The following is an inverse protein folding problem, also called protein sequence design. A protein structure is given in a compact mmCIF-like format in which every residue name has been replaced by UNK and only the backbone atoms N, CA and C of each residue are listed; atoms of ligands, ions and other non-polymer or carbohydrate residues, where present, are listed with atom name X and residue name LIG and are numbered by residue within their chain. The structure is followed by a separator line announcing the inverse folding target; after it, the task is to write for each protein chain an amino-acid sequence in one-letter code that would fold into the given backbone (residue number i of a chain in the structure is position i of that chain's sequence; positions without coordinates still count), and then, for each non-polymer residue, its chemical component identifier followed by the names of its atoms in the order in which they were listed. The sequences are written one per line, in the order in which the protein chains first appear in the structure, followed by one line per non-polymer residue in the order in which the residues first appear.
data_IF_983566283773
#
_entry.id   IF_983566283773
#
_cell.length_a   1.000
_cell.length_b   1.000
_cell.length_c   1.000
_cell.angle_alpha   90.00
_cell.angle_beta   90.00
_cell.angle_gamma   90.00
#
_symmetry.space_group_name_H-M   'P 1'
#
loop_
_entity.id
_entity.type
_entity.pdbx_description
1 polymer ?
#
# COMPACT_ATOMS: atom_id res chain seq x y z
N UNK A 1 46.82 -37.85 45.64
CA UNK A 1 47.88 -37.14 44.90
C UNK A 1 46.77 -35.97 44.40
N UNK A 2 47.31 -34.97 44.05
CA UNK A 2 47.49 -33.76 42.63
C UNK A 2 45.81 -33.58 42.25
N UNK A 3 45.20 -32.73 42.94
CA UNK A 3 45.17 -31.59 41.94
C UNK A 3 44.09 -31.82 40.61
N UNK A 4 42.79 -30.60 40.65
CA UNK A 4 42.78 -29.30 40.79
C UNK A 4 42.95 -27.71 39.70
N UNK A 5 42.21 -27.24 39.69
CA UNK A 5 41.69 -25.69 38.79
C UNK A 5 41.34 -26.23 37.33
N UNK A 6 40.64 -25.68 36.82
CA UNK A 6 39.72 -24.06 36.89
C UNK A 6 40.47 -24.04 35.26
N UNK A 7 39.83 -22.60 34.75
CA UNK A 7 38.61 -21.81 34.98
C UNK A 7 37.86 -20.93 33.91
N UNK A 8 37.01 -20.42 34.63
CA UNK A 8 35.97 -20.05 33.63
C UNK A 8 36.05 -18.56 32.62
N UNK A 9 35.02 -18.30 32.08
CA UNK A 9 34.57 -17.26 31.68
C UNK A 9 32.85 -16.98 30.71
N UNK A 10 32.16 -16.03 31.00
CA UNK A 10 31.77 -15.33 32.46
C UNK A 10 30.22 -14.89 32.61
N UNK A 11 30.17 -14.68 33.47
CA UNK A 11 28.24 -13.96 34.31
C UNK A 11 27.42 -13.27 33.51
N UNK A 12 26.57 -13.63 33.34
CA UNK A 12 25.30 -12.80 33.73
C UNK A 12 24.79 -11.61 32.72
N UNK A 13 22.77 -11.28 32.68
CA UNK A 13 22.68 -10.85 33.62
C UNK A 13 20.91 -11.23 33.27
N UNK A 14 20.06 -11.08 34.56
CA UNK A 14 18.44 -12.08 34.44
C UNK A 14 17.95 -10.38 34.33
N UNK A 15 16.76 -10.43 33.50
CA UNK A 15 15.01 -10.18 33.40
C UNK A 15 14.49 -10.79 32.49
N UNK A 16 13.44 -11.61 32.88
CA UNK A 16 12.40 -11.18 34.02
C UNK A 16 10.95 -11.86 34.18
N UNK A 17 10.51 -11.91 33.41
CA UNK A 17 8.64 -12.32 32.98
C UNK A 17 7.98 -14.11 33.12
N UNK A 18 7.83 -14.26 34.31
CA UNK A 18 6.42 -15.03 34.42
C UNK A 18 6.61 -16.68 33.92
N UNK A 19 7.23 -17.42 34.80
CA UNK A 19 7.12 -18.84 34.10
C UNK A 19 5.59 -19.22 34.39
N UNK A 20 4.56 -19.23 33.41
CA UNK A 20 3.61 -19.94 33.54
C UNK A 20 3.98 -21.70 33.33
N UNK A 21 3.48 -22.35 34.49
CA UNK A 21 4.13 -23.83 34.43
C UNK A 21 3.27 -24.42 33.58
N UNK A 22 3.24 -24.64 32.42
CA UNK A 22 2.28 -25.19 31.62
C UNK A 22 2.19 -27.21 32.29
N UNK A 23 1.33 -27.03 32.91
CA UNK A 23 1.11 -28.71 33.30
C UNK A 23 1.15 -29.83 31.72
N UNK A 24 1.44 -30.14 31.96
CA UNK A 24 1.35 -31.75 31.19
C UNK A 24 0.14 -32.54 31.53
N UNK A 25 -0.94 -31.96 31.73
CA UNK A 25 -1.89 -32.30 32.03
C UNK A 25 -2.39 -33.23 30.53
N UNK A 26 -2.38 -34.51 30.59
CA UNK A 26 -2.57 -35.53 29.07
C UNK A 26 -4.22 -35.12 29.14
N UNK A 27 -4.60 -34.77 27.78
CA UNK A 27 -5.86 -34.61 26.85
C UNK A 27 -7.14 -35.34 28.32
N UNK A 28 -8.24 -35.45 28.37
CA UNK A 28 -9.41 -35.70 28.82
C UNK A 28 -10.17 -36.05 27.73
N UNK A 29 -10.22 -37.60 27.51
CA UNK A 29 -10.66 -38.08 26.64
C UNK A 29 -12.16 -37.99 26.44
N UNK A 30 -12.50 -36.97 27.04
CA UNK A 30 -14.26 -36.55 27.01
C UNK A 30 -13.86 -35.13 25.91
N UNK A 31 -12.74 -33.90 26.61
CA UNK A 31 -12.75 -32.88 25.39
C UNK A 31 -11.92 -33.30 24.16
N UNK A 32 -10.70 -34.13 24.12
CA UNK A 32 -10.70 -34.83 22.33
C UNK A 32 -11.76 -35.43 21.95
N UNK A 33 -12.71 -35.78 22.15
CA UNK A 33 -13.73 -36.37 21.38
C UNK A 33 -14.67 -35.82 21.13
N UNK A 34 -15.33 -34.43 22.22
CA UNK A 34 -16.03 -33.29 21.78
C UNK A 34 -15.55 -32.45 20.65
N UNK A 35 -13.78 -32.22 20.85
CA UNK A 35 -13.30 -31.53 19.85
C UNK A 35 -13.16 -32.72 18.30
N UNK A 36 -13.10 -33.68 18.10
CA UNK A 36 -13.30 -34.25 17.30
C UNK A 36 -14.50 -34.41 16.51
N UNK A 37 -15.71 -34.21 17.20
CA UNK A 37 -17.52 -34.43 16.80
C UNK A 37 -17.10 -32.90 16.27
N UNK A 38 -16.81 -31.92 16.99
CA UNK A 38 -16.59 -30.63 16.49
C UNK A 38 -16.05 -29.87 15.06
N UNK A 39 -14.99 -30.46 14.73
CA UNK A 39 -14.29 -30.45 13.45
C UNK A 39 -14.59 -31.36 12.63
N UNK A 40 -15.58 -32.29 12.50
CA UNK A 40 -15.48 -33.62 11.69
C UNK A 40 -16.15 -33.46 10.40
N UNK A 41 -17.06 -32.67 10.24
CA UNK A 41 -17.13 -31.93 8.38
C UNK A 41 -16.68 -31.52 8.03
N UNK A 42 -15.50 -30.97 8.37
CA UNK A 42 -14.51 -29.71 7.94
C UNK A 42 -13.31 -31.02 8.02
N UNK A 43 -13.01 -31.69 8.80
CA UNK A 43 -12.08 -33.14 8.82
C UNK A 43 -12.35 -33.74 7.57
N UNK A 44 -13.42 -34.34 7.65
CA UNK A 44 -13.97 -35.51 6.41
C UNK A 44 -14.06 -34.33 5.06
N UNK A 45 -14.48 -33.13 5.12
CA UNK A 45 -14.46 -32.44 3.95
C UNK A 45 -12.70 -32.28 3.78
N UNK A 46 -11.82 -31.67 4.37
CA UNK A 46 -10.26 -31.80 3.78
C UNK A 46 -9.61 -33.16 3.76
N UNK A 47 -10.14 -34.22 4.13
CA UNK A 47 -9.42 -35.63 3.92
C UNK A 47 -9.90 -35.75 2.29
N UNK A 48 -11.12 -35.44 1.51
CA UNK A 48 -11.65 -35.75 0.13
C UNK A 48 -10.82 -34.90 -0.71
N UNK A 49 -10.27 -33.76 -0.23
CA UNK A 49 -9.28 -33.31 -1.11
C UNK A 49 -8.39 -33.61 -1.68
N UNK A 50 -8.31 -34.16 -2.99
CA UNK A 50 -7.32 -35.24 -3.41
C UNK A 50 -7.22 -34.38 -4.81
N UNK A 51 -7.45 -33.28 -5.56
CA UNK A 51 -7.43 -32.77 -6.77
C UNK A 51 -7.09 -31.10 -6.69
N UNK A 52 -6.46 -30.52 -7.65
CA UNK A 52 -5.82 -29.41 -7.72
C UNK A 52 -7.47 -28.36 -7.49
N UNK A 53 -8.41 -28.72 -8.47
CA UNK A 53 -9.33 -28.28 -8.26
C UNK A 53 -10.05 -28.18 -6.91
N UNK A 54 -10.40 -29.22 -6.06
CA UNK A 54 -10.82 -29.39 -4.78
C UNK A 54 -9.96 -28.59 -3.84
N UNK A 55 -8.48 -28.54 -3.61
CA UNK A 55 -7.78 -27.36 -3.19
C UNK A 55 -8.22 -26.22 -3.10
N UNK A 56 -7.93 -25.87 -4.23
CA UNK A 56 -8.64 -24.38 -4.76
C UNK A 56 -9.98 -24.03 -4.29
N UNK A 57 -11.08 -24.91 -4.38
CA UNK A 57 -12.18 -24.53 -3.92
C UNK A 57 -12.19 -24.42 -2.51
N UNK A 58 -11.58 -25.26 -1.97
CA UNK A 58 -11.12 -25.46 -0.30
C UNK A 58 -10.55 -23.73 0.13
N UNK A 59 -10.08 -23.70 -0.37
CA UNK A 59 -8.90 -22.04 -0.11
C UNK A 59 -9.79 -21.22 -0.39
N UNK A 60 -10.44 -21.34 -1.08
CA UNK A 60 -11.44 -19.96 -1.32
C UNK A 60 -12.58 -19.54 -0.56
N UNK A 61 -13.15 -21.27 -0.48
CA UNK A 61 -13.97 -21.13 0.73
C UNK A 61 -13.54 -20.96 2.21
N UNK A 62 -12.24 -20.90 2.29
CA UNK A 62 -11.39 -20.60 3.47
C UNK A 62 -11.19 -19.27 3.44
N UNK A 63 -10.74 -18.63 2.76
CA UNK A 63 -10.93 -17.00 2.68
C UNK A 63 -12.02 -16.20 2.92
N UNK A 64 -13.29 -17.03 2.00
CA UNK A 64 -14.83 -16.08 2.11
C UNK A 64 -15.07 -16.46 3.37
N UNK A 65 -14.45 -16.70 4.17
CA UNK A 65 -14.56 -17.22 5.80
C UNK A 65 -16.11 -18.08 6.21
N UNK A 66 -15.95 -18.86 5.12
CA UNK A 66 -16.93 -20.27 4.69
C UNK A 66 -16.86 -21.40 6.00
N UNK A 67 -15.85 -21.56 5.77
CA UNK A 67 -15.26 -22.89 6.80
C UNK A 67 -14.41 -22.12 8.33
N UNK A 68 -15.22 -22.35 9.13
CA UNK A 68 -15.00 -21.86 10.75
C UNK A 68 -15.76 -22.86 11.67
N UNK A 69 -15.10 -23.11 12.69
CA UNK A 69 -15.24 -23.96 13.99
C UNK A 69 -15.28 -23.26 15.42
N UNK A 70 -16.31 -22.74 16.03
CA UNK A 70 -16.32 -22.10 17.09
C UNK A 70 -15.13 -22.64 18.06
N UNK A 71 -14.06 -22.03 19.03
CA UNK A 71 -13.21 -22.04 19.56
C UNK A 71 -11.93 -23.43 19.18
N UNK A 72 -11.86 -23.03 17.31
CA UNK A 72 -10.35 -23.71 16.91
C UNK A 72 -9.91 -22.83 16.34
N UNK A 73 -8.96 -22.59 15.58
CA UNK A 73 -8.14 -22.07 15.25
C UNK A 73 -7.79 -22.76 13.71
N UNK A 74 -7.64 -23.03 12.61
CA UNK A 74 -7.59 -23.54 11.19
C UNK A 74 -6.43 -23.11 10.57
N UNK A 75 -5.38 -23.83 10.37
CA UNK A 75 -4.54 -23.75 9.97
C UNK A 75 -4.78 -24.42 7.94
N UNK A 76 -4.98 -23.60 6.98
CA UNK A 76 -4.57 -24.19 5.21
C UNK A 76 -3.51 -24.74 5.10
N UNK A 77 -2.70 -25.81 4.54
CA UNK A 77 -1.59 -25.74 4.78
C UNK A 77 -1.21 -26.22 3.05
N UNK A 78 -1.61 -25.80 2.04
CA UNK A 78 -1.49 -26.03 0.12
C UNK A 78 -0.95 -25.09 -0.09
N UNK A 79 0.10 -25.67 -0.52
CA UNK A 79 0.75 -25.99 -1.76
C UNK A 79 0.26 -26.13 -3.22
N UNK A 80 0.63 -25.07 -3.78
CA UNK A 80 0.04 -25.63 -5.61
C UNK A 80 0.70 -26.10 -6.43
N UNK A 81 0.82 -27.57 -7.10
CA UNK A 81 1.00 -28.12 -7.71
C UNK A 81 2.09 -27.14 -9.07
N UNK A 82 3.24 -27.55 -9.44
CA UNK A 82 4.18 -27.30 -10.66
C UNK A 82 4.14 -28.26 -11.87
N UNK A 83 4.68 -28.30 -13.10
CA UNK A 83 4.32 -29.38 -14.00
C UNK A 83 5.68 -30.30 -13.76
N UNK A 84 6.40 -29.59 -12.77
CA UNK A 84 7.68 -30.86 -12.36
C UNK A 84 7.38 -31.23 -11.31
N UNK A 85 6.18 -30.95 -10.30
CA UNK A 85 6.60 -31.34 -8.61
C UNK A 85 4.84 -30.81 -8.18
N UNK A 86 4.68 -32.12 -7.71
CA UNK A 86 3.24 -32.79 -6.96
C UNK A 86 3.15 -31.87 -5.69
N UNK A 87 2.01 -30.78 -5.27
CA UNK A 87 1.87 -30.12 -4.39
C UNK A 87 0.96 -30.85 -3.00
N UNK A 88 0.71 -30.09 -2.03
CA UNK A 88 0.02 -30.94 -1.57
C UNK A 88 -0.95 -30.65 -0.13
N UNK A 89 -1.81 -30.61 -0.04
CA UNK A 89 -3.12 -30.36 0.60
C UNK A 89 -3.16 -30.74 2.19
N UNK A 90 -2.98 -30.18 3.16
CA UNK A 90 -3.48 -30.94 5.05
C UNK A 90 -4.18 -29.34 5.49
N UNK A 91 -4.88 -29.65 6.48
CA UNK A 91 -4.97 -28.64 7.28
C UNK A 91 -5.32 -28.87 8.79
N UNK A 92 -5.00 -28.31 9.81
CA UNK A 92 -4.59 -28.42 10.71
C UNK A 92 -5.51 -27.77 11.73
N UNK A 93 -6.25 -27.92 12.64
CA UNK A 93 -7.14 -27.55 13.56
C UNK A 93 -6.95 -27.60 14.75
N UNK A 94 -6.49 -26.76 15.52
CA UNK A 94 -5.79 -26.45 16.77
C UNK A 94 -6.61 -25.53 17.73
N UNK A 95 -7.58 -25.96 18.93
CA UNK A 95 -8.12 -26.11 20.12
C UNK A 95 -7.50 -24.13 20.46
N UNK A 96 -8.28 -22.84 20.85
CA UNK A 96 -8.44 -22.56 21.20
C UNK A 96 -7.62 -22.60 23.08
N UNK A 97 -6.68 -21.54 23.54
CA UNK A 97 -6.25 -21.67 24.88
C UNK A 97 -7.01 -21.24 26.01
N UNK A 98 -8.39 -20.71 25.71
CA UNK A 98 -9.34 -20.04 26.30
C UNK A 98 -10.59 -20.59 25.78
N UNK A 99 -10.60 -21.48 25.31
CA UNK A 99 -12.19 -22.24 24.85
C UNK A 99 -12.40 -23.54 25.24
N UNK A 100 -13.59 -23.90 24.71
CA UNK A 100 -14.29 -25.23 25.13
C UNK A 100 -13.48 -26.19 24.77
N UNK A 101 -12.62 -26.17 24.04
CA UNK A 101 -11.50 -27.69 23.46
C UNK A 101 -10.39 -27.41 23.96
N UNK A 102 -9.74 -26.55 24.92
CA UNK A 102 -8.45 -26.16 25.59
C UNK A 102 -7.95 -27.05 25.79
N UNK A 103 -8.16 -28.45 26.43
CA UNK A 103 -7.75 -29.68 26.96
C UNK A 103 -7.30 -30.39 25.83
N UNK A 104 -7.85 -30.41 24.61
CA UNK A 104 -7.66 -31.49 23.70
C UNK A 104 -6.42 -31.10 22.81
N UNK A 105 -5.90 -31.86 22.05
CA UNK A 105 -4.75 -31.91 21.08
C UNK A 105 -5.36 -31.65 19.67
N UNK A 106 -4.19 -30.56 19.21
CA UNK A 106 -4.38 -30.69 17.78
C UNK A 106 -4.65 -31.54 16.97
N UNK A 107 -5.71 -31.60 15.64
CA UNK A 107 -5.90 -32.61 14.87
C UNK A 107 -5.40 -32.42 13.62
N UNK A 108 -5.07 -33.03 12.44
CA UNK A 108 -4.85 -33.15 11.39
C UNK A 108 -5.48 -33.80 10.20
N UNK A 109 -6.03 -33.12 8.91
CA UNK A 109 -6.28 -33.83 7.90
C UNK A 109 -5.45 -34.86 7.42
N UNK A 110 -5.79 -35.88 6.38
CA UNK A 110 -4.72 -36.51 5.70
C UNK A 110 -3.98 -35.70 5.21
N UNK A 111 -2.62 -35.60 4.64
CA UNK A 111 -2.00 -35.33 3.79
C UNK A 111 -1.59 -35.91 2.52
N UNK A 112 -2.62 -35.17 1.86
CA UNK A 112 -2.76 -35.62 0.27
C UNK A 112 -2.02 -34.72 -0.60
N UNK A 113 -1.36 -35.40 -1.56
CA UNK A 113 -0.18 -35.15 -2.65
C UNK A 113 -1.51 -34.95 -3.95
N UNK A 114 -1.19 -33.57 -4.34
CA UNK A 114 -2.14 -33.15 -5.37
C UNK A 114 -1.67 -32.75 -6.70
N UNK A 115 -1.90 -33.53 -7.64
CA UNK A 115 -1.03 -33.63 -9.25
C UNK A 115 -1.70 -32.31 -9.74
N UNK A 116 -0.84 -31.77 -10.50
CA UNK A 116 -1.02 -30.75 -11.67
C UNK A 116 -1.77 -31.00 -12.73
N UNK A 117 -2.57 -30.56 -12.95
CA UNK A 117 -3.93 -30.13 -13.83
C UNK A 117 -3.67 -30.13 -14.64
N UNK A 118 -2.91 -30.80 -15.72
CA UNK A 118 -2.63 -29.52 -17.16
C UNK A 118 -3.54 -29.55 -18.41
N UNK A 119 -4.92 -29.95 -18.08
CA UNK A 119 -5.88 -29.49 -18.29
C UNK A 119 -6.31 -28.44 -18.00
N UNK A 120 -6.59 -28.40 -16.37
CA UNK A 120 -7.21 -26.94 -16.41
C UNK A 120 -6.15 -25.71 -16.66
N UNK A 121 -4.90 -26.41 -16.29
CA UNK A 121 -3.56 -25.32 -16.12
C UNK A 121 -3.89 -25.00 -18.20
N UNK A 122 -4.08 -25.48 -18.99
CA UNK A 122 -4.19 -25.58 -20.61
C UNK A 122 -5.34 -24.53 -20.63
N UNK A 123 -6.70 -24.86 -20.39
CA UNK A 123 -7.93 -24.39 -20.14
C UNK A 123 -7.49 -22.74 -19.82
N UNK A 124 -7.12 -22.66 -18.93
CA UNK A 124 -6.67 -21.45 -17.94
C UNK A 124 -5.74 -20.45 -19.14
N UNK A 125 -4.79 -20.71 -19.41
CA UNK A 125 -3.99 -20.53 -20.86
C UNK A 125 -4.93 -19.75 -21.77
N UNK A 126 -5.47 -20.79 -22.32
CA UNK A 126 -6.42 -20.19 -23.90
C UNK A 126 -7.31 -19.63 -23.55
N UNK A 127 -8.13 -19.32 -22.22
CA UNK A 127 -9.49 -18.64 -21.71
C UNK A 127 -9.08 -17.18 -22.79
N UNK A 128 -8.62 -16.59 -22.44
CA UNK A 128 -8.63 -15.07 -23.09
C UNK A 128 -8.83 -14.66 -24.33
N UNK A 129 -7.59 -16.19 -25.10
CA UNK A 129 -7.83 -15.85 -26.46
C UNK A 129 -9.64 -16.97 -26.69
N UNK A 130 -9.51 -17.75 -26.31
CA UNK A 130 -10.94 -18.65 -26.21
C UNK A 130 -11.82 -17.25 -26.48
N UNK A 131 -12.21 -16.86 -25.58
CA UNK A 131 -13.37 -15.58 -25.38
C UNK A 131 -13.32 -14.20 -26.35
N UNK A 132 -11.82 -14.23 -26.91
CA UNK A 132 -11.81 -13.01 -28.18
C UNK A 132 -12.15 -14.01 -29.51
N UNK A 133 -12.17 -15.14 -29.58
CA UNK A 133 -12.00 -15.61 -31.05
C UNK A 133 -13.66 -15.54 -30.99
N UNK A 134 -14.08 -15.90 -29.81
CA UNK A 134 -15.57 -16.34 -29.57
C UNK A 134 -16.34 -15.05 -30.28
N UNK A 135 -15.69 -14.00 -29.72
CA UNK A 135 -16.50 -12.25 -30.43
C UNK A 135 -16.31 -12.11 -32.09
N UNK A 136 -15.48 -13.10 -32.53
CA UNK A 136 -15.32 -12.80 -33.84
C UNK A 136 -16.66 -13.14 -34.94
N UNK A 137 -17.32 -11.86 -35.30
CA UNK A 137 -18.42 -12.26 -36.52
C UNK A 137 -18.80 -11.72 -37.54
N UNK A 138 -17.37 -10.75 -37.20
CA UNK A 138 -17.18 -9.83 -38.74
C UNK A 138 -16.00 -10.30 -39.84
N UNK A 139 -16.20 -10.02 -41.73
CA UNK A 139 -15.18 -10.23 -42.17
C UNK A 139 -13.75 -9.74 -41.60
N UNK A 140 -13.86 -8.32 -41.36
CA UNK A 140 -12.56 -7.57 -41.49
C UNK A 140 -11.99 -7.95 -40.05
N UNK A 141 -13.31 -8.80 -38.87
CA UNK A 141 -11.92 -8.72 -37.55
C UNK A 141 -11.47 -10.30 -37.72
N UNK A 142 -12.25 -10.98 -38.70
CA UNK A 142 -11.68 -12.72 -38.95
C UNK A 142 -10.68 -12.52 -39.93
N UNK A 143 -10.81 -11.49 -40.43
CA UNK A 143 -9.58 -11.50 -41.68
C UNK A 143 -8.23 -11.20 -40.98
N UNK A 144 -8.69 -10.06 -39.99
CA UNK A 144 -7.45 -9.90 -39.48
C UNK A 144 -6.98 -10.41 -38.11
N UNK A 145 -7.71 -11.30 -37.89
CA UNK A 145 -7.24 -11.89 -36.79
C UNK A 145 -6.05 -12.30 -36.45
N UNK A 146 -5.01 -12.12 -35.20
CA UNK A 146 -3.86 -12.74 -34.89
C UNK A 146 -3.73 -12.45 -33.56
N UNK A 147 -3.92 -14.01 -33.54
CA UNK A 147 -3.91 -14.43 -31.73
C UNK A 147 -2.23 -13.72 -31.34
N UNK A 148 -2.68 -13.79 -29.62
CA UNK A 148 -1.58 -13.15 -29.10
C UNK A 148 -0.54 -14.38 -29.01
N UNK A 149 0.20 -14.77 -28.92
CA UNK A 149 1.36 -15.68 -28.54
C UNK A 149 0.82 -16.41 -27.26
N UNK A 150 0.66 -17.47 -27.13
CA UNK A 150 0.54 -18.49 -25.91
C UNK A 150 1.72 -19.66 -25.72
N UNK A 151 2.42 -19.38 -24.75
CA UNK A 151 3.60 -20.22 -24.55
C UNK A 151 3.38 -22.00 -24.56
N UNK A 152 3.55 -22.61 -25.66
CA UNK A 152 3.56 -24.16 -25.87
C UNK A 152 1.98 -24.55 -26.23
N UNK A 153 1.43 -23.35 -27.01
CA UNK A 153 0.21 -23.59 -27.32
C UNK A 153 0.37 -23.21 -28.59
N UNK A 154 0.44 -24.13 -30.08
CA UNK A 154 0.01 -23.90 -31.41
C UNK A 154 -1.44 -23.14 -31.46
N UNK A 155 -1.60 -21.99 -32.08
CA UNK A 155 -2.86 -21.17 -32.54
C UNK A 155 -2.83 -21.16 -34.03
N UNK A 156 -4.07 -21.67 -34.68
CA UNK A 156 -4.56 -21.71 -36.15
C UNK A 156 -5.79 -21.00 -36.13
N UNK A 157 -5.83 -20.07 -38.02
CA UNK A 157 -7.24 -19.70 -37.32
C UNK A 157 -7.72 -20.53 -38.54
N UNK A 158 -9.24 -20.73 -38.29
CA UNK A 158 -9.78 -21.66 -39.87
C UNK A 158 -10.74 -20.49 -40.25
N UNK A 159 -10.30 -19.85 -41.48
CA UNK A 159 -11.70 -18.68 -42.12
C UNK A 159 -11.98 -19.34 -43.13
N UNK A 160 -13.23 -18.99 -43.83
CA UNK A 160 -13.73 -19.41 -45.08
C UNK A 160 -14.68 -18.39 -45.32
N UNK A 161 -13.99 -17.24 -46.29
CA UNK A 161 -14.50 -16.00 -46.28
C UNK A 161 -15.94 -16.32 -47.19
N UNK A 162 -17.12 -15.46 -46.72
CA UNK A 162 -18.47 -15.46 -47.83
C UNK A 162 -18.27 -15.15 -48.81
N UNK A 163 -19.38 -15.45 -49.79
CA UNK A 163 -19.31 -15.81 -51.03
C UNK A 163 -20.13 -14.81 -51.86
N UNK A 164 -21.34 -14.84 -51.45
CA UNK A 164 -22.67 -14.34 -51.68
C UNK A 164 -23.72 -13.72 -50.36
N UNK A 165 -24.46 -13.01 -50.38
CA UNK A 165 -25.64 -13.31 -49.41
C UNK A 165 -26.74 -13.76 -49.39
N UNK A 166 -26.59 -15.15 -50.00
CA UNK A 166 -27.32 -16.79 -49.34
C UNK A 166 -25.64 -17.59 -49.56
N UNK A 167 -24.71 -17.29 -49.71
CA UNK A 167 -23.37 -18.21 -48.34
C UNK A 167 -22.46 -17.58 -47.68
N UNK A 168 -23.03 -17.53 -46.46
CA UNK A 168 -22.32 -17.29 -45.19
C UNK A 168 -21.24 -18.02 -44.74
N UNK A 169 -20.25 -17.63 -44.63
CA UNK A 169 -18.63 -17.68 -44.79
C UNK A 169 -18.72 -18.41 -42.76
N UNK A 170 -17.85 -18.51 -42.13
CA UNK A 170 -17.31 -19.30 -41.04
C UNK A 170 -15.82 -18.45 -40.61
N UNK A 171 -15.87 -18.65 -39.28
CA UNK A 171 -14.99 -18.16 -38.26
C UNK A 171 -14.53 -19.25 -37.40
N UNK A 172 -13.05 -19.70 -36.83
CA UNK A 172 -12.89 -20.86 -35.89
C UNK A 172 -11.56 -20.41 -35.62
N UNK A 173 -10.98 -20.45 -34.31
CA UNK A 173 -9.54 -20.83 -33.52
C UNK A 173 -9.27 -22.17 -33.36
N UNK A 174 -8.10 -22.52 -33.53
CA UNK A 174 -7.68 -23.64 -32.85
C UNK A 174 -6.79 -23.42 -31.73
N UNK A 175 -6.69 -24.62 -31.04
CA UNK A 175 -5.68 -24.41 -29.45
C UNK A 175 -4.94 -25.45 -29.59
N UNK A 176 -4.13 -25.91 -29.99
CA UNK A 176 -3.22 -27.14 -29.63
C UNK A 176 -2.29 -27.53 -28.97
N UNK A 177 -1.56 -27.82 -28.20
CA UNK A 177 -0.91 -27.77 -26.98
C UNK A 177 0.40 -28.15 -28.22
N UNK A 178 1.72 -27.67 -27.94
CA UNK A 178 2.82 -28.48 -28.27
C UNK A 178 3.27 -29.86 -28.02
N UNK A 179 3.89 -30.60 -28.58
CA UNK A 179 4.32 -31.91 -28.00
C UNK A 179 5.68 -32.09 -27.45
N UNK A 180 5.91 -30.86 -26.68
CA UNK A 180 7.27 -30.48 -25.68
C UNK A 180 7.13 -29.62 -24.94
N UNK A 181 6.01 -29.26 -24.50
CA UNK A 181 5.76 -28.13 -23.75
C UNK A 181 4.87 -28.58 -23.10
N UNK A 182 4.40 -27.79 -21.77
CA UNK A 182 4.19 -28.02 -20.12
C UNK A 182 2.68 -28.31 -20.93
N UNK A 183 1.94 -28.12 -21.99
CA UNK A 183 0.59 -28.57 -21.94
C UNK A 183 0.54 -30.05 -23.20
N UNK A 184 1.34 -30.74 -23.36
CA UNK A 184 1.41 -31.79 -24.16
C UNK A 184 0.57 -32.82 -23.58
N UNK A 185 0.27 -32.92 -22.58
CA UNK A 185 -0.92 -33.99 -22.33
C UNK A 185 -2.23 -33.56 -22.31
N UNK A 186 -2.48 -32.34 -22.26
CA UNK A 186 -3.88 -31.69 -22.77
C UNK A 186 -4.44 -32.14 -23.86
N UNK A 187 -5.84 -31.83 -23.95
CA UNK A 187 -6.91 -32.27 -24.97
C UNK A 187 -6.84 -30.76 -26.07
N UNK A 188 -6.79 -30.40 -27.13
CA UNK A 188 -6.65 -29.41 -28.03
C UNK A 188 -8.37 -28.58 -28.22
N UNK A 189 -8.24 -27.26 -27.72
CA UNK A 189 -9.68 -26.63 -27.91
C UNK A 189 -10.09 -26.05 -28.80
N UNK A 190 -11.32 -25.98 -29.36
CA UNK A 190 -11.80 -24.80 -30.64
C UNK A 190 -12.61 -24.12 -29.99
N UNK A 191 -12.63 -22.48 -30.74
CA UNK A 191 -13.44 -21.43 -30.71
C UNK A 191 -15.13 -22.53 -31.23
N UNK A 192 -16.06 -21.73 -30.58
CA UNK A 192 -17.37 -21.57 -31.29
C UNK A 192 -16.78 -21.31 -33.15
N UNK A 193 -17.82 -21.78 -34.01
CA UNK A 193 -17.78 -22.01 -35.26
C UNK A 193 -18.59 -20.58 -35.51
N UNK A 194 -18.33 -19.47 -35.24
CA UNK A 194 -19.04 -18.33 -35.66
C UNK A 194 -19.65 -18.41 -37.29
N UNK A 195 -20.45 -17.89 -37.46
CA UNK A 195 -21.09 -17.60 -38.68
C UNK A 195 -20.58 -15.86 -39.50
N UNK A 196 -20.41 -15.81 -40.78
CA UNK A 196 -19.51 -14.38 -40.87
C UNK A 196 -20.32 -14.38 -42.13
N UNK A 197 -21.23 -13.14 -42.14
CA UNK A 197 -22.31 -12.95 -43.02
C UNK A 197 -21.72 -12.04 -44.23
N UNK A 198 -22.07 -12.26 -45.56
CA UNK A 198 -21.26 -12.09 -46.80
C UNK A 198 -21.70 -10.03 -46.63
N UNK A 199 -22.90 -9.49 -46.50
CA UNK A 199 -22.80 -8.53 -46.45
C UNK A 199 -23.21 -7.96 -44.98
N UNK A 200 -22.30 -6.80 -44.53
CA UNK A 200 -22.86 -5.98 -43.55
C UNK A 200 -23.35 -4.88 -44.30
N UNK A 201 -24.84 -5.54 -43.63
CA UNK A 201 -26.34 -4.46 -44.19
C UNK A 201 -25.78 -3.30 -43.52
N UNK A 202 -26.92 -2.38 -44.46
CA UNK A 202 -27.01 -0.75 -43.86
C UNK A 202 -27.25 -0.37 -42.66
N UNK A 203 -27.62 -1.33 -41.69
CA UNK A 203 -27.42 -1.13 -40.11
C UNK A 203 -26.67 -1.53 -39.57
N UNK A 204 -25.65 -2.12 -40.15
CA UNK A 204 -24.76 -2.82 -39.68
C UNK A 204 -23.36 -2.10 -40.01
N UNK A 205 -23.27 -1.42 -41.74
CA UNK A 205 -22.39 -0.42 -41.44
C UNK A 205 -22.19 1.10 -40.93
N UNK A 206 -23.90 1.36 -40.28
CA UNK A 206 -23.86 2.61 -39.56
C UNK A 206 -23.55 2.07 -38.17
N UNK A 207 -23.61 0.92 -37.75
CA UNK A 207 -23.31 0.75 -36.43
C UNK A 207 -21.56 0.67 -36.44
N UNK A 208 -20.61 0.48 -37.48
CA UNK A 208 -19.49 0.17 -37.72
C UNK A 208 -18.66 1.68 -37.93
N UNK A 209 -19.15 2.89 -38.47
CA UNK A 209 -19.59 4.23 -38.76
C UNK A 209 -19.26 4.85 -37.17
N UNK A 210 -20.79 4.28 -36.28
CA UNK A 210 -20.86 5.00 -35.22
C UNK A 210 -19.77 4.61 -33.91
N UNK A 211 -18.62 3.45 -34.20
CA UNK A 211 -17.86 2.96 -33.40
C UNK A 211 -16.98 3.71 -33.85
N UNK A 212 -16.18 3.89 -35.08
CA UNK A 212 -15.23 4.03 -35.76
C UNK A 212 -14.03 4.94 -35.10
N UNK A 213 -14.58 5.63 -34.74
CA UNK A 213 -13.56 6.73 -33.88
C UNK A 213 -12.96 5.93 -32.31
N UNK A 214 -13.98 5.37 -31.93
CA UNK A 214 -13.88 5.10 -30.70
C UNK A 214 -13.23 3.54 -30.67
N UNK A 215 -13.00 2.68 -31.65
CA UNK A 215 -12.59 1.52 -32.06
C UNK A 215 -11.37 2.01 -32.62
N UNK A 216 -11.05 2.87 -33.57
CA UNK A 216 -9.67 3.68 -33.56
C UNK A 216 -8.80 3.81 -32.29
N UNK A 217 -9.14 4.13 -31.49
CA UNK A 217 -9.17 4.72 -29.90
C UNK A 217 -8.56 3.86 -29.34
N UNK A 218 -9.52 2.64 -28.96
CA UNK A 218 -8.86 1.16 -28.68
C UNK A 218 -7.96 0.22 -29.24
N UNK A 219 -8.21 0.20 -30.84
CA UNK A 219 -7.04 -0.33 -31.58
C UNK A 219 -5.63 0.32 -30.96
N UNK A 220 -5.51 1.67 -30.87
CA UNK A 220 -4.33 2.54 -30.66
C UNK A 220 -3.62 2.25 -29.19
N UNK A 221 -4.70 1.63 -28.36
CA UNK A 221 -3.86 1.16 -26.61
C UNK A 221 -3.15 0.07 -26.52
N UNK A 222 -1.69 0.21 -26.77
CA UNK A 222 -0.94 0.02 -26.65
C UNK A 222 0.19 -0.47 -25.16
N UNK A 223 0.14 0.63 -24.39
CA UNK A 223 0.19 1.16 -23.21
C UNK A 223 -0.58 0.44 -21.73
N UNK A 224 0.11 0.93 -21.37
CA UNK A 224 -0.54 0.68 -19.57
C UNK A 224 -1.00 2.24 -19.05
N UNK A 225 -0.55 3.11 -19.19
CA UNK A 225 -1.09 4.47 -18.81
C UNK A 225 -2.05 4.90 -19.98
N UNK A 226 -2.07 4.44 -21.12
CA UNK A 226 -3.51 4.52 -21.93
C UNK A 226 -4.28 3.92 -21.48
N UNK A 227 -4.11 2.25 -21.05
CA UNK A 227 -5.17 1.71 -20.80
C UNK A 227 -5.83 1.63 -19.62
N UNK A 228 -5.24 2.45 -18.01
CA UNK A 228 -5.64 2.82 -17.10
C UNK A 228 -6.61 4.25 -17.35
N UNK A 229 -5.87 4.99 -18.44
CA UNK A 229 -6.72 6.20 -18.24
C UNK A 229 -8.06 5.93 -19.44
N UNK A 230 -8.14 5.22 -20.57
CA UNK A 230 -9.45 4.56 -21.36
C UNK A 230 -10.49 3.78 -20.48
N UNK A 231 -9.73 3.00 -18.83
CA UNK A 231 -10.49 2.38 -18.15
C UNK A 231 -11.59 3.77 -17.26
N UNK A 232 -10.61 3.96 -16.78
CA UNK A 232 -11.15 5.97 -16.29
C UNK A 232 -12.00 6.65 -17.18
N UNK A 233 -11.91 6.99 -18.34
CA UNK A 233 -12.89 8.03 -19.08
C UNK A 233 -13.89 7.18 -19.77
N UNK A 234 -14.06 6.01 -19.56
CA UNK A 234 -15.05 4.99 -19.62
C UNK A 234 -16.13 4.94 -18.38
N UNK A 235 -16.50 5.73 -18.11
CA UNK A 235 -17.31 5.93 -16.75
C UNK A 235 -18.54 5.79 -17.25
N UNK A 236 -19.42 5.66 -18.21
CA UNK A 236 -20.57 5.23 -19.25
C UNK A 236 -20.18 4.64 -20.42
N UNK A 237 -20.45 3.06 -20.30
CA UNK A 237 -20.59 1.90 -21.22
C UNK A 237 -21.49 2.26 -22.26
N UNK A 238 -22.85 3.56 -22.15
CA UNK A 238 -23.27 3.89 -23.19
C UNK A 238 -23.37 5.13 -24.12
N UNK A 239 -21.85 5.45 -24.01
CA UNK A 239 -20.96 6.77 -24.37
C UNK A 239 -21.64 7.11 -26.13
N UNK A 240 -21.58 5.95 -26.85
CA UNK A 240 -22.17 5.73 -28.30
C UNK A 240 -23.78 5.18 -27.93
N UNK A 241 -24.33 6.12 -28.70
CA UNK A 241 -26.21 5.88 -28.30
C UNK A 241 -26.63 4.19 -28.95
N UNK A 242 -27.11 3.97 -28.36
CA UNK A 242 -27.45 2.52 -29.10
C UNK A 242 -26.27 0.92 -28.74
N UNK A 243 -25.16 1.35 -28.07
CA UNK A 243 -24.58 0.48 -28.14
C UNK A 243 -23.85 0.28 -27.21
N UNK A 244 -23.62 -0.89 -26.21
CA UNK A 244 -23.07 -1.16 -24.67
C UNK A 244 -21.39 -1.61 -25.12
N UNK A 245 -20.34 -0.31 -24.30
CA UNK A 245 -18.71 -1.11 -24.76
C UNK A 245 -18.42 -2.10 -23.47
N UNK A 246 -17.90 -2.82 -23.59
CA UNK A 246 -17.70 -4.11 -22.92
C UNK A 246 -15.99 -3.87 -22.83
N UNK A 247 -15.41 -3.09 -21.86
CA UNK A 247 -14.43 -3.42 -21.74
C UNK A 247 -13.72 -4.57 -21.08
N UNK A 248 -12.45 -5.29 -21.40
CA UNK A 248 -11.53 -6.01 -21.59
C UNK A 248 -10.35 -5.87 -20.68
N UNK A 249 -9.97 -5.38 -19.72
CA UNK A 249 -9.03 -4.79 -19.10
C UNK A 249 -8.37 -5.89 -18.47
N UNK A 250 -7.03 -6.22 -18.38
CA UNK A 250 -6.07 -7.08 -17.28
C UNK A 250 -4.82 -5.89 -17.18
N UNK A 251 -4.36 -5.40 -16.17
CA UNK A 251 -3.51 -4.72 -16.15
C UNK A 251 -2.14 -5.67 -15.71
N UNK A 252 -1.08 -5.04 -16.23
CA UNK A 252 0.28 -5.88 -16.23
C UNK A 252 0.72 -6.12 -15.24
N UNK A 253 1.75 -7.50 -14.69
CA UNK A 253 2.28 -7.49 -13.48
C UNK A 253 4.00 -7.23 -14.53
N UNK A 254 4.85 -7.62 -13.16
CA UNK A 254 5.86 -7.54 -13.10
C UNK A 254 6.30 -8.74 -14.11
N UNK A 255 5.79 -9.85 -13.99
CA UNK A 255 6.09 -11.08 -14.73
C UNK A 255 5.31 -11.51 -15.92
N UNK A 256 4.00 -10.47 -16.14
CA UNK A 256 2.98 -10.82 -16.96
C UNK A 256 2.79 -9.87 -17.95
N UNK A 257 2.38 -9.89 -19.16
CA UNK A 257 2.09 -9.36 -20.21
C UNK A 257 0.84 -8.61 -19.77
N UNK A 258 0.14 -7.82 -19.60
CA UNK A 258 -1.42 -7.61 -19.31
C UNK A 258 -2.21 -7.54 -20.54
N UNK A 259 -3.52 -6.84 -20.34
CA UNK A 259 -4.37 -7.38 -21.57
C UNK A 259 -5.23 -6.68 -21.70
N UNK A 260 -5.34 -5.83 -23.39
CA UNK A 260 -6.35 -5.00 -23.22
C UNK A 260 -7.15 -4.96 -24.93
N UNK A 261 -8.87 -5.24 -24.66
CA UNK A 261 -9.14 -4.79 -25.76
C UNK A 261 -10.97 -4.48 -25.54
N UNK A 262 -12.01 -4.22 -26.32
CA UNK A 262 -12.99 -3.67 -26.04
C UNK A 262 -13.91 -4.34 -26.94
N UNK A 263 -15.46 -4.44 -26.98
CA UNK A 263 -16.51 -5.35 -27.36
C UNK A 263 -17.51 -4.66 -27.70
N UNK A 264 -17.74 -3.54 -28.88
CA UNK A 264 -18.91 -3.01 -29.07
C UNK A 264 -20.09 -3.75 -29.26
N UNK A 265 -20.86 -4.04 -28.29
CA UNK A 265 -22.33 -4.86 -28.54
C UNK A 265 -23.77 -3.52 -28.73
N UNK A 266 -24.13 -3.88 -29.66
CA UNK A 266 -25.48 -2.96 -30.06
C UNK A 266 -26.67 -3.72 -28.97
N UNK A 267 -27.22 -2.51 -28.64
CA UNK A 267 -28.34 -3.21 -27.58
C UNK A 267 -29.36 -3.20 -27.63
N UNK A 268 -30.50 -4.44 -27.75
CA UNK A 268 -30.80 -5.31 -27.69
C UNK A 268 -32.37 -4.24 -28.49
N UNK A 269 -32.47 -3.17 -27.52
CA UNK A 269 -33.55 -2.17 -28.05
C UNK A 269 -32.99 -1.00 -28.73
N UNK A 270 -32.12 -0.96 -28.99
CA UNK A 270 -31.58 -0.10 -29.30
C UNK A 270 -31.51 0.63 -31.35
N UNK A 271 -30.87 1.40 -31.67
CA UNK A 271 -30.80 1.98 -32.94
C UNK A 271 -30.21 0.69 -34.10
N UNK A 272 -29.35 0.22 -33.45
CA UNK A 272 -28.90 -1.10 -33.97
C UNK A 272 -28.95 -2.12 -33.92
N UNK A 273 -30.20 -2.77 -33.59
CA UNK A 273 -30.74 -4.05 -33.08
C UNK A 273 -30.77 -4.76 -34.02
N UNK A 274 -30.01 -5.80 -33.91
CA UNK A 274 -30.29 -6.92 -34.84
C UNK A 274 -28.20 -7.04 -35.83
N UNK A 275 -27.75 -6.20 -35.62
CA UNK A 275 -26.16 -6.04 -35.56
C UNK A 275 -25.34 -6.63 -35.46
N UNK A 276 -24.16 -7.59 -35.53
CA UNK A 276 -23.28 -8.38 -34.97
C UNK A 276 -22.51 -7.64 -34.35
N UNK A 277 -21.91 -7.81 -33.25
CA UNK A 277 -20.85 -7.09 -32.37
C UNK A 277 -19.72 -6.71 -32.76
N UNK A 278 -18.55 -6.26 -32.41
CA UNK A 278 -17.48 -5.55 -33.19
C UNK A 278 -16.63 -5.38 -31.92
N UNK A 279 -16.03 -6.45 -31.91
CA UNK A 279 -14.32 -6.28 -31.27
C UNK A 279 -13.06 -5.41 -31.45
N UNK A 280 -12.59 -4.37 -30.53
CA UNK A 280 -11.35 -4.27 -31.11
C UNK A 280 -10.14 -5.05 -31.21
N UNK A 281 -9.02 -4.44 -31.97
CA UNK A 281 -7.73 -5.42 -32.03
C UNK A 281 -7.30 -5.85 -30.11
N UNK A 282 -7.17 -7.30 -30.38
CA UNK A 282 -6.46 -7.45 -28.94
C UNK A 282 -4.84 -7.58 -28.74
N UNK A 283 -4.69 -6.36 -27.38
CA UNK A 283 -3.44 -5.77 -27.50
C UNK A 283 -2.90 -6.41 -26.08
N UNK A 284 -1.73 -7.16 -26.74
CA UNK A 284 -0.88 -7.23 -25.09
C UNK A 284 -0.03 -6.04 -24.62
N UNK A 285 -0.12 -5.66 -23.00
CA UNK A 285 0.55 -4.54 -22.68
C UNK A 285 1.53 -4.76 -21.98
N UNK A 286 2.76 -4.13 -22.06
CA UNK A 286 3.87 -4.48 -21.66
C UNK A 286 3.80 -3.77 -20.20
N UNK A 287 4.55 -4.26 -19.23
CA UNK A 287 4.94 -3.79 -17.75
C UNK A 287 5.34 -2.19 -17.74
N UNK A 288 5.04 -1.44 -17.33
CA UNK A 288 5.66 -0.17 -16.86
C UNK A 288 6.35 0.33 -15.70
N UNK A 289 7.18 0.30 -15.73
CA UNK A 289 8.10 0.53 -13.89
C UNK A 289 7.42 1.90 -13.84
N UNK A 290 7.76 3.12 -14.40
CA UNK A 290 7.41 4.24 -14.12
C UNK A 290 5.72 4.33 -13.77
N UNK A 291 5.40 3.63 -14.24
CA UNK A 291 3.51 3.58 -14.48
C UNK A 291 3.32 2.93 -12.58
N UNK A 292 3.32 1.61 -12.64
CA UNK A 292 3.74 1.08 -11.51
C UNK A 292 4.42 1.81 -10.03
N UNK A 293 5.38 2.41 -10.27
CA UNK A 293 6.21 3.29 -9.61
C UNK A 293 5.15 4.52 -8.93
N UNK A 294 4.66 5.32 -9.88
CA UNK A 294 4.17 6.49 -9.96
C UNK A 294 2.86 5.92 -9.34
N UNK A 295 1.77 5.45 -9.36
CA UNK A 295 0.58 4.92 -8.88
C UNK A 295 1.48 4.05 -7.25
N UNK A 296 2.46 3.47 -7.24
CA UNK A 296 2.55 2.98 -5.67
C UNK A 296 2.96 4.28 -4.47
N UNK A 297 3.61 4.93 -5.08
CA UNK A 297 4.12 6.87 -4.62
C UNK A 297 2.87 7.67 -4.26
N UNK A 298 1.86 7.55 -5.58
CA UNK A 298 0.86 8.48 -5.19
C UNK A 298 0.41 8.82 -4.42
N UNK A 299 0.33 8.66 -3.05
CA UNK A 299 -0.58 8.93 -2.02
C UNK A 299 0.73 9.64 -1.06
N UNK A 300 1.95 8.92 -1.13
CA UNK A 300 3.14 8.97 -0.49
C UNK A 300 4.01 10.54 -0.73
N UNK A 301 4.10 10.86 -2.26
CA UNK A 301 4.06 11.76 -2.44
C UNK A 301 3.49 13.75 -2.38
N UNK A 302 2.25 13.05 -2.28
CA UNK A 302 1.40 14.05 -2.42
C UNK A 302 1.15 14.48 -0.48
N UNK A 303 1.82 13.65 0.44
CA UNK A 303 1.97 13.92 1.58
C UNK A 303 3.39 14.18 2.01
N UNK A 304 3.98 14.28 1.31
CA UNK A 304 5.39 15.03 1.14
C UNK A 304 5.41 16.73 0.26
N UNK A 305 4.75 16.48 -0.44
CA UNK A 305 4.43 18.23 -1.15
C UNK A 305 3.51 18.93 -0.21
N UNK A 306 3.15 18.12 0.39
CA UNK A 306 2.07 19.33 1.54
C UNK A 306 2.58 19.47 2.55
N UNK A 307 3.84 18.75 3.14
CA UNK A 307 4.87 19.64 4.02
C UNK A 307 5.24 21.04 3.93
N UNK A 308 4.75 22.01 4.87
CA UNK A 308 4.81 23.15 4.93
C UNK A 308 5.35 24.07 6.00
N UNK A 309 5.64 23.03 7.26
CA UNK A 309 6.29 23.19 8.36
C UNK A 309 7.41 22.41 8.83
N UNK A 310 8.12 22.47 9.63
CA UNK A 310 9.27 21.81 10.56
C UNK A 310 8.43 21.06 11.27
N UNK A 311 7.22 21.35 11.65
CA UNK A 311 6.81 20.37 13.04
C UNK A 311 6.34 19.09 11.94
N UNK A 312 5.71 19.03 10.58
CA UNK A 312 5.30 18.68 9.76
C UNK A 312 6.51 17.33 9.21
N UNK A 313 7.36 18.16 9.03
CA UNK A 313 9.07 17.34 8.57
C UNK A 313 9.37 16.39 9.37
N UNK A 314 9.19 16.53 10.78
CA UNK A 314 9.99 16.40 11.86
C UNK A 314 8.85 14.63 12.16
N UNK A 315 7.72 15.53 11.99
CA UNK A 315 6.43 13.93 12.53
C UNK A 315 6.93 13.40 10.90
N UNK A 316 7.35 13.63 9.92
CA UNK A 316 7.08 12.44 8.68
C UNK A 316 8.12 11.73 8.93
N UNK A 317 9.56 12.38 9.22
CA UNK A 317 10.68 11.38 9.70
C UNK A 317 10.22 10.43 10.52
N UNK A 318 9.93 10.73 11.76
CA UNK A 318 9.24 9.96 12.46
C UNK A 318 8.33 8.71 12.46
N UNK A 319 7.21 9.19 11.52
CA UNK A 319 6.79 8.38 10.79
C UNK A 319 7.50 7.13 9.74
N UNK A 320 8.67 7.34 9.47
CA UNK A 320 9.45 6.96 8.55
C UNK A 320 10.16 5.89 8.94
N UNK A 321 11.02 6.50 10.62
CA UNK A 321 11.84 5.81 11.42
C UNK A 321 11.41 4.48 12.42
N UNK A 322 10.00 4.97 12.28
CA UNK A 322 8.90 3.65 12.90
C UNK A 322 8.66 2.60 11.73
N UNK A 323 8.71 2.82 10.99
CA UNK A 323 8.39 1.99 9.86
C UNK A 323 7.23 2.03 9.36
N UNK A 324 6.06 3.40 9.67
CA UNK A 324 4.95 3.59 9.24
C UNK A 324 5.03 3.78 7.58
N UNK A 325 5.92 4.34 7.47
CA UNK A 325 6.12 4.82 5.57
C UNK A 325 6.82 4.03 5.01
N UNK A 326 6.32 2.58 4.78
CA UNK A 326 7.11 1.91 4.02
C UNK A 326 6.52 1.75 2.93
N UNK A 327 6.87 1.64 1.51
CA UNK A 327 6.39 1.39 0.19
C UNK A 327 7.49 0.03 -0.43
N UNK A 328 6.56 -0.88 -0.94
CA UNK A 328 7.43 -2.18 -1.33
C UNK A 328 8.46 -1.92 -2.57
N UNK A 329 9.59 -2.52 -2.39
CA UNK A 329 10.58 -2.33 -3.48
C UNK A 329 10.95 -0.93 -3.94
N UNK A 330 11.14 -0.12 -3.00
CA UNK A 330 11.06 1.34 -3.01
C UNK A 330 12.42 1.63 -2.07
N UNK A 331 13.48 2.53 -2.29
CA UNK A 331 14.23 2.61 -1.52
C UNK A 331 13.46 4.66 -0.57
N UNK A 332 13.13 5.07 0.30
CA UNK A 332 12.95 6.36 0.39
C UNK A 332 13.95 7.18 1.36
N UNK A 333 14.33 8.07 0.52
CA UNK A 333 15.62 9.28 0.97
C UNK A 333 14.73 10.32 1.08
N UNK A 334 14.88 10.75 2.67
CA UNK A 334 14.37 11.98 3.24
C UNK A 334 15.13 12.94 3.25
N UNK A 335 15.24 13.60 2.98
CA UNK A 335 15.88 15.46 2.86
C UNK A 335 15.47 16.36 3.03
N UNK A 336 15.83 16.76 4.62
CA UNK A 336 14.84 17.67 5.52
C UNK A 336 15.80 18.59 6.52
N UNK A 337 15.90 20.22 6.80
CA UNK A 337 16.72 20.57 7.41
C UNK A 337 16.11 21.99 8.31
N UNK A 338 16.13 21.28 9.31
CA UNK A 338 15.68 22.64 10.27
C UNK A 338 15.84 24.16 9.63
N UNK A 339 14.94 25.08 10.49
CA UNK A 339 15.17 26.46 9.95
C UNK A 339 15.64 27.43 10.88
N UNK A 340 16.24 27.86 10.98
CA UNK A 340 17.50 29.08 11.88
C UNK A 340 16.60 30.31 11.63
N UNK A 341 16.73 31.38 12.44
CA UNK A 341 16.75 32.42 12.18
C UNK A 341 17.57 33.54 11.14
N UNK A 342 18.54 32.78 10.26
CA UNK A 342 19.35 33.45 9.67
C UNK A 342 18.77 32.01 8.25
N UNK A 343 18.36 31.33 8.16
CA UNK A 343 18.01 30.60 7.25
C UNK A 343 16.73 29.72 7.30
N UNK A 344 16.08 29.71 6.14
CA UNK A 344 14.92 28.59 6.05
C UNK A 344 15.14 27.48 6.13
N UNK A 345 14.32 26.27 7.03
CA UNK A 345 14.23 24.96 6.57
C UNK A 345 13.65 24.73 5.55
N UNK A 346 13.71 23.37 5.11
CA UNK A 346 13.78 22.70 3.76
C UNK A 346 13.52 21.81 4.10
N UNK A 347 12.47 20.79 3.28
CA UNK A 347 12.16 19.38 2.95
C UNK A 347 11.38 18.92 1.46
N UNK A 348 12.28 17.71 1.31
CA UNK A 348 12.00 16.55 0.21
C UNK A 348 12.01 15.17 0.43
N UNK A 349 11.53 14.83 -0.47
CA UNK A 349 11.55 13.37 -0.25
C UNK A 349 12.03 12.72 -1.70
N UNK A 350 12.81 11.33 -1.73
CA UNK A 350 13.25 11.04 -3.32
C UNK A 350 12.34 9.33 -3.16
N UNK A 351 12.02 8.74 -4.00
CA UNK A 351 11.51 7.38 -4.50
C UNK A 351 12.31 7.03 -5.29
N UNK A 352 12.95 6.13 -4.94
CA UNK A 352 13.98 5.36 -5.70
C UNK A 352 13.75 4.02 -5.40
N UNK A 353 13.29 3.26 -7.01
CA UNK A 353 13.40 1.62 -7.00
C UNK A 353 14.28 0.80 -6.68
N UNK A 354 14.46 -0.07 -6.44
CA UNK A 354 15.27 -1.00 -5.71
C UNK A 354 15.57 -1.46 -7.30
N UNK A 355 17.02 -1.96 -7.17
CA UNK A 355 17.34 -2.74 -8.51
C UNK A 355 17.10 -3.77 -8.80
N UNK A 356 16.55 -4.49 -7.82
CA UNK A 356 15.70 -6.11 -7.95
C UNK A 356 14.63 -6.14 -7.69
N UNK A 357 14.19 -5.09 -7.45
CA UNK A 357 12.36 -5.01 -7.06
C UNK A 357 11.24 -4.85 -8.27
N UNK A 358 10.36 -4.59 -8.24
CA UNK A 358 9.24 -4.91 -9.23
C UNK A 358 9.10 -4.21 -10.03
N UNK A 359 10.11 -2.62 -9.48
CA UNK A 359 9.79 -0.91 -10.36
C UNK A 359 11.59 -1.32 -10.89
N UNK A 360 12.09 -2.35 -10.81
CA UNK A 360 13.24 -2.40 -11.86
C UNK A 360 13.09 -1.52 -13.39
N UNK A 361 13.91 -0.31 -13.25
CA UNK A 361 14.11 0.09 -15.15
C UNK A 361 13.15 1.21 -14.76
N UNK A 362 12.61 1.79 -13.22
CA UNK A 362 11.99 3.12 -13.31
C UNK A 362 13.24 4.01 -13.03
N UNK A 363 12.92 5.41 -13.15
CA UNK A 363 13.66 6.50 -12.65
C UNK A 363 13.23 6.66 -11.52
N UNK A 364 14.16 7.02 -10.24
CA UNK A 364 13.70 8.13 -9.08
C UNK A 364 12.51 9.13 -9.20
N UNK A 365 11.53 9.45 -8.38
CA UNK A 365 10.78 10.43 -8.42
C UNK A 365 10.55 11.23 -6.90
N UNK A 366 10.93 12.50 -7.33
CA UNK A 366 11.11 13.29 -6.18
C UNK A 366 9.88 14.16 -6.09
N UNK A 367 9.37 14.41 -4.32
CA UNK A 367 8.52 15.40 -4.45
C UNK A 367 9.10 16.81 -4.28
N UNK A 368 8.13 17.71 -4.65
CA UNK A 368 8.21 19.66 -4.62
C UNK A 368 9.73 19.18 -3.56
N UNK A 369 10.07 20.40 -3.26
CA UNK A 369 10.99 20.88 -2.18
C UNK A 369 10.38 22.24 -1.65
N UNK A 370 9.67 22.34 -0.60
CA UNK A 370 9.31 22.88 -0.08
C UNK A 370 10.16 23.66 0.95
N UNK A 371 10.45 25.04 1.01
CA UNK A 371 11.45 25.62 1.91
C UNK A 371 10.38 26.06 3.02
N UNK A 372 10.61 26.36 4.84
CA UNK A 372 10.02 27.13 5.24
C UNK A 372 10.23 27.70 6.13
N UNK A 373 9.37 29.25 6.65
CA UNK A 373 10.47 30.07 8.11
C UNK A 373 10.68 29.07 9.14
N UNK A 374 11.63 30.45 9.92
CA UNK A 374 11.81 29.72 10.89
C UNK A 374 10.44 30.09 12.20
N UNK A 375 9.87 29.28 12.69
CA UNK A 375 8.30 29.34 13.80
C UNK A 375 8.81 29.47 14.86
N UNK A 376 9.62 30.54 15.31
CA UNK A 376 9.51 30.04 17.00
C UNK A 376 8.48 29.90 17.47
N UNK A 377 8.31 28.76 18.34
CA UNK A 377 7.32 28.74 18.94
C UNK A 377 7.28 29.55 20.34
N UNK A 378 6.21 29.89 21.03
CA UNK A 378 5.92 30.40 22.67
C UNK A 378 7.28 29.61 23.57
N UNK A 379 7.09 28.31 23.41
CA UNK A 379 7.89 27.25 24.20
C UNK A 379 9.52 27.42 24.30
N UNK A 380 9.91 28.07 23.11
CA UNK A 380 11.29 28.42 22.90
C UNK A 380 12.02 29.80 23.66
N UNK A 381 11.15 30.69 23.22
CA UNK A 381 11.09 31.94 24.28
C UNK A 381 10.73 31.65 25.83
N UNK A 382 9.64 30.80 26.02
CA UNK A 382 9.39 30.14 27.90
C UNK A 382 10.95 29.87 28.07
N UNK A 383 11.09 28.68 27.41
CA UNK A 383 12.15 28.01 28.20
C UNK A 383 13.84 29.00 28.25
N UNK A 384 13.96 29.84 27.01
CA UNK A 384 14.92 30.84 27.41
C UNK A 384 14.83 31.27 28.54
N UNK A 385 13.68 31.63 28.71
CA UNK A 385 13.97 32.64 30.25
C UNK A 385 13.63 31.75 31.25
N UNK A 386 12.89 30.72 31.08
CA UNK A 386 12.63 30.08 32.42
C UNK A 386 13.54 29.80 33.80
N UNK A 387 15.29 29.71 33.27
CA UNK A 387 15.97 29.51 34.40
C UNK A 387 16.48 30.09 35.48
N UNK A 388 16.43 31.75 33.94
CA UNK A 388 16.12 33.29 35.20
C UNK A 388 14.95 33.81 35.95
N UNK A 389 14.25 33.40 35.16
CA UNK A 389 12.85 33.31 36.22
C UNK A 389 12.41 32.23 37.30
N UNK A 390 13.09 31.19 37.14
CA UNK A 390 12.57 30.17 38.35
C UNK A 390 13.23 31.26 39.47
N UNK A 391 14.64 31.37 38.98
CA UNK A 391 16.10 31.72 40.13
C UNK A 391 15.31 33.72 40.81
N UNK A 392 14.80 34.32 39.99
CA UNK A 392 14.06 35.66 40.31
C UNK A 392 12.44 35.13 41.31
N UNK A 393 12.31 33.97 41.11
CA UNK A 393 11.11 33.59 41.31
C UNK A 393 11.19 33.59 43.37
N UNK A 394 12.55 32.59 43.13
CA UNK A 394 13.08 32.16 44.72
C UNK A 394 13.57 33.27 45.73
N UNK A 395 13.83 34.51 44.75
CA UNK A 395 14.93 35.76 45.68
C UNK A 395 13.80 36.11 47.19
N UNK A 396 14.20 35.89 48.23
CA UNK A 396 13.17 36.06 49.52
C UNK A 396 13.70 37.55 50.45
N UNK A 397 14.94 37.82 49.72
CA UNK A 397 15.76 38.88 50.31
C UNK A 397 16.65 39.53 49.55
N UNK A 398 16.97 41.43 50.18
CA UNK A 398 18.21 41.80 49.36
C UNK A 398 19.15 41.61 49.29
N UNK A 399 19.37 40.56 50.18
CA UNK A 399 21.71 39.63 49.87
C UNK A 399 21.01 38.49 48.55
N UNK A 400 20.29 38.24 48.58
CA UNK A 400 19.94 37.16 47.63
C UNK A 400 19.53 37.79 46.19
N UNK A 401 19.03 38.89 46.30
CA UNK A 401 18.85 40.07 45.03
C UNK A 401 20.39 40.67 44.14
N UNK A 402 20.80 40.81 45.24
CA UNK A 402 22.23 41.58 44.75
C UNK A 402 23.48 40.26 44.57
N UNK A 403 22.85 39.38 44.63
CA UNK A 403 23.39 37.64 44.29
C UNK A 403 23.14 37.54 42.93
N UNK A 404 21.55 37.47 42.70
CA UNK A 404 21.20 37.23 41.80
C UNK A 404 21.69 38.29 40.65
N UNK A 405 21.62 39.63 40.77
CA UNK A 405 22.03 40.74 40.03
C UNK A 405 23.40 40.50 39.41
N UNK A 406 24.68 40.17 40.18
CA UNK A 406 25.77 40.27 40.44
C UNK A 406 26.02 38.96 39.17
N UNK A 407 25.47 38.06 39.39
CA UNK A 407 25.62 36.48 38.90
C UNK A 407 25.17 37.07 37.25
N UNK A 408 24.30 37.88 36.83
CA UNK A 408 23.55 37.79 35.28
C UNK A 408 23.86 39.71 35.02
N UNK A 409 24.68 40.02 35.52
CA UNK A 409 25.78 41.59 35.17
C UNK A 409 24.41 42.58 35.07
N UNK A 410 23.79 42.37 35.86
CA UNK A 410 22.34 43.47 36.48
C UNK A 410 22.84 44.59 37.37
N UNK A 411 22.88 45.80 37.12
CA UNK A 411 22.50 46.77 37.66
C UNK A 411 20.90 46.85 38.42
N UNK A 412 21.49 47.21 40.31
CA UNK A 412 20.71 47.63 40.75
C UNK A 412 20.16 48.98 40.79
N UNK A 413 20.21 50.05 39.96
CA UNK A 413 20.00 51.27 40.10
C UNK A 413 18.62 51.32 39.92
N UNK A 414 17.65 52.19 40.62
CA UNK A 414 16.30 52.16 40.58
C UNK A 414 15.89 52.55 38.91
N UNK A 415 14.90 51.39 38.52
CA UNK A 415 14.66 51.48 36.68
C UNK A 415 16.02 51.68 35.88
N UNK A 416 16.80 50.53 36.29
CA UNK A 416 17.79 50.11 35.27
C UNK A 416 17.32 49.20 34.45
N UNK A 417 17.64 50.04 32.66
CA UNK A 417 17.07 48.46 31.74
C UNK A 417 18.51 47.86 31.11
N UNK A 418 18.54 46.81 30.97
CA UNK A 418 19.30 45.86 30.91
C UNK A 418 19.17 45.13 29.13
N UNK A 419 19.23 46.54 28.19
CA UNK A 419 18.71 46.10 26.85
C UNK A 419 20.15 45.30 26.12
N UNK A 420 20.62 44.48 27.41
CA UNK A 420 22.21 43.48 27.21
C UNK A 420 22.13 42.47 26.26
N UNK A 421 22.50 42.74 24.92
CA UNK A 421 22.10 41.12 24.23
C UNK A 421 22.61 40.02 24.49
N UNK A 422 23.60 39.68 25.53
CA UNK A 422 24.30 38.92 26.04
C UNK A 422 23.41 37.77 27.43
N UNK A 423 22.40 38.54 28.01
CA UNK A 423 21.97 37.47 29.02
C UNK A 423 21.03 36.44 27.79
N UNK A 424 20.17 36.91 27.81
CA UNK A 424 18.80 35.90 26.94
C UNK A 424 19.28 36.77 25.76
N UNK A 425 19.24 36.00 24.14
CA UNK A 425 19.32 36.67 22.81
C UNK A 425 17.87 37.31 22.46
N UNK A 426 18.10 38.24 22.41
CA UNK A 426 16.27 38.86 22.03
C UNK A 426 15.47 39.06 22.64
N UNK A 427 15.84 39.15 23.96
CA UNK A 427 14.98 39.56 25.60
C UNK A 427 15.80 40.89 25.82
N UNK A 428 14.71 41.82 26.00
CA UNK A 428 15.30 43.04 27.00
C UNK A 428 14.89 42.59 28.45
N UNK A 429 15.43 42.71 29.72
CA UNK A 429 15.58 42.65 30.53
C UNK A 429 15.61 44.20 31.71
N UNK A 430 14.44 43.90 32.36
CA UNK A 430 14.49 45.42 33.38
C UNK A 430 14.58 44.82 34.79
N UNK A 431 15.34 45.76 35.45
CA UNK A 431 15.25 45.56 37.11
C UNK A 431 15.13 46.74 37.72
N UNK A 432 14.22 46.91 38.82
CA UNK A 432 14.41 47.34 39.72
C UNK A 432 14.46 47.26 40.89
N UNK A 433 15.27 47.46 41.93
CA UNK A 433 15.48 47.42 43.41
C UNK A 433 14.98 48.88 44.30
N UNK A 434 13.77 48.52 44.86
CA UNK A 434 12.33 49.72 45.08
C UNK A 434 11.94 49.72 46.36
N UNK A 435 11.44 50.79 47.75
CA UNK A 435 11.27 51.01 48.78
C UNK A 435 10.06 51.80 48.10
N UNK A 436 8.63 50.98 48.52
CA UNK A 436 7.51 51.54 48.65
C UNK A 436 7.29 53.04 49.77
N UNK A 437 6.94 53.83 49.42
CA UNK A 437 6.86 55.18 50.00
C UNK A 437 5.75 55.19 50.81
N UNK A 438 4.86 54.56 50.71
CA UNK A 438 3.53 54.28 51.77
C UNK A 438 3.71 52.98 52.21
N UNK A 439 4.00 51.77 51.73
CA UNK A 439 4.56 50.72 52.55
C UNK A 439 5.86 50.34 52.86
N UNK A 440 6.00 49.86 54.28
CA UNK A 440 7.46 49.81 54.56
C UNK A 440 8.31 48.80 53.53
N UNK A 441 8.10 47.56 53.14
CA UNK A 441 8.95 46.54 52.81
C UNK A 441 9.64 47.16 51.90
N UNK A 442 10.36 46.28 51.36
CA UNK A 442 11.89 46.52 50.01
C UNK A 442 11.04 45.64 48.71
N UNK A 443 10.87 46.12 47.57
CA UNK A 443 10.30 45.35 46.96
C UNK A 443 11.73 45.39 45.55
N UNK A 444 11.49 44.12 44.95
CA UNK A 444 12.39 43.44 43.68
C UNK A 444 11.29 43.28 42.47
N UNK A 445 11.62 43.93 41.18
CA UNK A 445 11.07 43.75 40.15
C UNK A 445 11.69 43.47 38.97
N UNK A 446 11.25 42.59 38.27
CA UNK A 446 12.04 42.08 37.14
C UNK A 446 11.11 42.19 36.36
N UNK A 447 11.09 42.01 34.64
CA UNK A 447 10.93 42.39 33.62
C UNK A 447 11.42 41.09 32.69
N UNK A 448 10.89 40.29 31.79
CA UNK A 448 11.42 40.05 30.73
C UNK A 448 10.56 40.31 29.22
N UNK A 449 11.28 41.05 28.46
CA UNK A 449 10.10 41.62 27.31
C UNK A 449 11.55 41.18 26.00
N UNK A 450 9.94 40.56 24.75
CA UNK A 450 10.70 40.45 23.66
C UNK A 450 11.33 41.80 22.98
N UNK A 451 12.67 41.95 22.37
CA UNK A 451 12.64 43.25 21.65
C UNK A 451 12.45 43.43 20.27
N UNK A 452 11.57 44.13 20.17
CA UNK A 452 11.06 44.45 18.72
C UNK A 452 12.26 44.23 17.79
N UNK A 453 11.67 43.35 16.71
CA UNK A 453 12.49 42.89 15.56
C UNK A 453 13.51 41.82 16.29
N UNK A 454 13.65 41.11 17.41
CA UNK A 454 14.54 40.48 18.05
C UNK A 454 13.71 39.64 17.25
N UNK A 455 14.45 37.96 18.01
CA UNK A 455 14.36 36.48 17.91
C UNK A 455 13.39 36.42 18.32
N UNK A 456 12.54 36.70 19.34
CA UNK A 456 10.76 36.57 19.81
C UNK A 456 9.91 37.46 19.66
N UNK A 457 10.41 38.29 19.02
CA UNK A 457 9.21 39.87 18.74
C UNK A 457 7.97 39.75 18.15
N UNK A 458 8.09 38.16 17.73
CA UNK A 458 6.24 38.14 16.85
C UNK A 458 5.60 36.62 17.86
N UNK A 459 6.27 36.03 18.86
CA UNK A 459 5.67 34.93 19.23
C UNK A 459 5.96 35.78 20.93
N UNK A 460 6.71 36.56 21.25
CA UNK A 460 7.29 36.21 23.01
C UNK A 460 5.89 36.91 23.58
N UNK A 461 5.68 37.28 25.32
CA UNK A 461 4.94 37.76 25.98
C UNK A 461 5.91 38.53 27.07
N UNK A 462 5.50 39.41 27.24
CA UNK A 462 6.14 40.63 28.33
C UNK A 462 6.02 39.57 29.68
N UNK A 463 6.66 39.06 30.57
CA UNK A 463 6.98 38.42 32.01
C UNK A 463 7.20 39.42 32.90
N UNK A 464 6.48 39.28 34.07
CA UNK A 464 6.76 40.34 35.07
C UNK A 464 6.65 39.33 36.40
N UNK A 465 7.62 39.84 37.24
CA UNK A 465 7.69 39.52 38.45
C UNK A 465 8.14 40.31 39.36
N UNK A 466 7.57 40.18 40.29
CA UNK A 466 7.70 41.27 41.58
C UNK A 466 7.92 40.62 43.01
N UNK A 467 8.56 40.83 43.49
CA UNK A 467 8.77 40.18 45.09
C UNK A 467 9.35 41.96 45.83
N UNK A 468 8.26 41.28 47.20
CA UNK A 468 8.36 42.24 48.33
C UNK A 468 9.14 41.06 49.63
N UNK A 469 10.10 41.75 49.85
CA UNK A 469 10.90 41.14 51.54
C UNK A 469 10.42 41.71 52.42
N UNK A 470 10.27 40.66 53.12
CA UNK A 470 9.96 41.28 54.60
C UNK A 470 11.09 41.80 55.37
N UNK A 471 10.98 42.98 55.43
CA UNK A 471 11.74 44.08 56.12
C UNK A 471 12.24 43.79 57.74
#
# INVERSE_FOLDING_TARGET
MKKLLMLLGSLSIIVGSVSTVIACDNPTSIAQSIFENAIKTELDRANEVTTQLTAEQYKIDFNDNKIKVEDVIIELNYIVPTHDQSGSFHVVFTPTVVGKYNQAKEIKSSYNAIDYDVQAAFEAAINDELIYANEIKTRNVADNYNPAPISDVEISKNYVEPISPEIDGQFQAAFTPTKSGIYEKATPRVSSSNIIKYENSGIQKKFEAAIDDELALANGIMNHDKAEQYSQDLVDPYKIPGVKIILKYISPTFQDKGLFYVIFTPTANGIYKGTDSVPSQKNQIKYQPQTALKKAIKEEIQRANNIKTEIAAEKYQKDFDSGKIKIRDVEIGIYWTSSTPKTKGSFQVVFSPKTNGIYQGAYPIRSIKNDYEHIIVLKDYEKAIEAMKKEAERIDSITEQKAFSKKYNLDNSINSVHGNRDVIPGVEIRTALGRDHTTLPWYYWINFKPISGGIYSSVGIEVEIIRQFKG
#
